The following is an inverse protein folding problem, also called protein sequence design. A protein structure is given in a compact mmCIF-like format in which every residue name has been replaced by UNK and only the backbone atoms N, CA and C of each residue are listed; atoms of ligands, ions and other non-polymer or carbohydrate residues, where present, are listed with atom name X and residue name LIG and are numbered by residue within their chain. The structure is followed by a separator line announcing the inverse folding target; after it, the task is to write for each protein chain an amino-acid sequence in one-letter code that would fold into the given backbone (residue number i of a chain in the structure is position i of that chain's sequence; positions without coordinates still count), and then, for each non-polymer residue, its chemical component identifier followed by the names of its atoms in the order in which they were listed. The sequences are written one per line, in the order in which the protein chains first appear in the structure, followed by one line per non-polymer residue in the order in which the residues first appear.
data_IF_368191264197
#
_entry.id   IF_368191264197
#
_cell.length_a   1.000
_cell.length_b   1.000
_cell.length_c   1.000
_cell.angle_alpha   90.00
_cell.angle_beta   90.00
_cell.angle_gamma   90.00
#
_symmetry.space_group_name_H-M   'P 1'
#
loop_
_entity.id
_entity.type
_entity.pdbx_description
1 polymer ?
#
# COMPACT_ATOMS: atom_id res chain seq x y z
N UNK A 1 -11.72 11.77 17.88
CA UNK A 1 -11.06 10.47 18.45
C UNK A 1 -12.27 9.73 17.93
N UNK A 2 -12.56 8.80 17.03
CA UNK A 2 -13.68 8.14 16.10
C UNK A 2 -13.86 6.44 17.32
N UNK A 3 -13.02 6.32 17.96
CA UNK A 3 -13.29 5.19 19.78
C UNK A 3 -13.07 3.94 18.96
N UNK A 4 -12.22 3.96 17.66
CA UNK A 4 -11.25 3.16 17.55
C UNK A 4 -10.28 2.82 18.17
N UNK A 5 -9.86 1.32 18.66
CA UNK A 5 -8.92 0.95 19.31
C UNK A 5 -7.76 0.08 17.91
N UNK A 6 -6.84 0.90 17.97
CA UNK A 6 -5.54 0.93 16.11
C UNK A 6 -4.59 0.02 16.99
N UNK A 7 -4.10 -0.57 16.35
CA UNK A 7 -2.80 -1.25 16.31
C UNK A 7 -2.01 -1.45 15.01
N UNK A 8 -0.82 -1.06 14.95
CA UNK A 8 -0.12 -0.53 14.04
C UNK A 8 0.58 -2.42 13.78
N UNK A 9 0.96 -2.68 12.73
CA UNK A 9 1.67 -3.39 12.06
C UNK A 9 2.86 -3.19 10.95
N UNK A 10 4.22 -3.36 10.96
CA UNK A 10 4.78 -3.14 10.01
C UNK A 10 5.73 -4.30 9.55
N UNK A 11 6.15 -4.50 8.92
CA UNK A 11 7.03 -5.69 8.45
C UNK A 11 8.28 -5.34 7.40
N UNK A 12 9.12 -5.35 8.15
CA UNK A 12 10.90 -5.49 7.75
C UNK A 12 10.82 -6.28 6.48
N UNK A 13 11.46 -6.29 5.40
CA UNK A 13 11.21 -7.57 4.17
C UNK A 13 13.17 -8.07 3.97
N UNK A 14 13.65 -7.33 4.57
CA UNK A 14 14.94 -7.40 4.73
C UNK A 14 15.85 -7.00 3.56
N UNK A 15 15.11 -6.25 2.45
CA UNK A 15 15.38 -6.78 1.32
C UNK A 15 16.61 -5.09 0.76
N UNK A 16 15.95 -4.05 1.91
CA UNK A 16 16.98 -2.72 1.54
C UNK A 16 17.82 -2.63 2.78
N UNK A 17 18.18 -3.15 3.53
CA UNK A 17 19.18 -3.46 4.66
C UNK A 17 18.91 -1.87 5.25
N UNK A 18 19.85 -1.22 5.58
CA UNK A 18 19.93 0.10 6.65
C UNK A 18 18.75 0.73 6.22
N UNK A 19 18.18 1.42 4.87
CA UNK A 19 16.88 1.73 4.54
C UNK A 19 15.96 1.49 5.84
N UNK A 20 15.87 0.21 5.22
CA UNK A 20 14.59 -0.67 5.91
C UNK A 20 14.50 -0.75 7.42
N UNK A 21 15.78 -0.53 7.88
CA UNK A 21 15.85 -0.37 9.60
C UNK A 21 15.65 0.70 9.72
N UNK A 22 15.81 1.71 8.96
CA UNK A 22 15.19 3.27 9.29
C UNK A 22 14.01 3.84 9.25
N UNK A 23 13.31 2.94 8.46
CA UNK A 23 11.68 3.24 7.88
C UNK A 23 11.50 2.31 9.26
N UNK A 24 11.71 1.21 9.64
CA UNK A 24 10.87 0.77 10.67
C UNK A 24 11.07 1.66 12.34
N UNK A 25 12.59 2.12 12.50
CA UNK A 25 12.64 2.97 13.53
C UNK A 25 11.64 4.15 13.62
N UNK A 26 11.41 4.43 11.80
CA UNK A 26 10.68 6.09 12.00
C UNK A 26 9.38 5.01 12.35
N UNK A 27 8.40 4.06 11.88
CA UNK A 27 7.03 3.69 12.05
C UNK A 27 7.15 3.39 14.07
N UNK A 28 8.01 2.94 14.34
CA UNK A 28 7.80 2.78 15.78
C UNK A 28 7.97 4.06 16.53
N UNK A 29 8.84 4.80 16.36
CA UNK A 29 8.43 6.79 16.68
C UNK A 29 7.46 7.37 16.78
N UNK A 30 6.73 7.31 15.48
CA UNK A 30 5.73 7.42 14.88
C UNK A 30 4.51 7.09 15.59
N UNK A 31 4.44 5.83 16.00
CA UNK A 31 3.36 4.95 16.88
C UNK A 31 3.55 5.23 18.20
N UNK A 32 4.50 5.37 19.05
CA UNK A 32 4.84 6.04 20.10
C UNK A 32 4.44 7.23 20.60
N UNK A 33 4.64 8.34 19.15
CA UNK A 33 3.78 9.51 19.42
C UNK A 33 2.63 9.57 19.53
N UNK A 34 2.17 8.67 18.64
CA UNK A 34 0.50 8.84 18.46
C UNK A 34 0.08 7.80 19.78
N UNK A 35 0.34 7.56 20.91
CA UNK A 35 0.35 6.32 21.73
C UNK A 35 -0.59 5.37 20.92
N UNK A 36 0.06 4.56 19.77
CA UNK A 36 -0.59 3.51 19.24
C UNK A 36 0.53 2.08 19.03
N UNK A 37 -0.08 0.88 19.87
CA UNK A 37 1.20 -0.18 19.95
C UNK A 37 1.35 -0.65 18.58
N UNK A 38 2.66 -0.76 18.49
CA UNK A 38 3.49 -1.34 17.13
C UNK A 38 3.50 -2.78 17.47
N UNK A 39 3.49 -3.86 16.62
CA UNK A 39 3.70 -5.18 15.97
C UNK A 39 4.95 -5.26 14.99
N UNK A 40 5.74 -5.41 14.95
CA UNK A 40 7.21 -5.08 14.10
C UNK A 40 7.08 -6.61 13.55
N UNK A 41 7.54 -7.08 12.27
CA UNK A 41 7.90 -8.12 11.37
C UNK A 41 9.62 -8.40 10.79
N UNK A 42 10.12 -9.33 11.09
CA UNK A 42 11.46 -9.50 10.31
C UNK A 42 11.62 -10.16 9.47
N UNK A 43 11.01 -10.40 7.99
CA UNK A 43 11.29 -11.67 7.41
C UNK A 43 12.18 -11.48 6.46
N UNK A 44 13.03 -12.89 5.68
CA UNK A 44 14.06 -12.42 4.50
C UNK A 44 12.91 -12.72 3.45
N UNK A 45 12.48 -11.85 2.93
CA UNK A 45 11.68 -12.11 1.66
C UNK A 45 11.86 -12.52 0.10
N UNK A 46 13.65 -12.60 0.53
CA UNK A 46 14.21 -12.96 -1.21
C UNK A 46 14.06 -14.69 -0.70
N UNK A 47 14.90 -14.85 0.53
CA UNK A 47 14.82 -16.30 1.16
C UNK A 47 13.46 -17.22 0.57
N UNK A 48 12.11 -16.33 0.87
CA UNK A 48 11.26 -16.71 0.85
C UNK A 48 10.50 -17.19 -0.59
N UNK A 49 10.85 -16.10 -1.56
CA UNK A 49 10.55 -16.41 -3.38
C UNK A 49 11.19 -17.07 -3.93
N UNK A 50 12.86 -17.63 -3.18
CA UNK A 50 13.34 -18.48 -3.62
C UNK A 50 12.69 -19.77 -3.70
N UNK A 51 12.12 -19.95 -2.05
CA UNK A 51 11.85 -21.02 -1.64
C UNK A 51 10.20 -21.62 -2.08
N UNK A 52 9.57 -20.71 -2.61
CA UNK A 52 8.51 -20.81 -2.72
C UNK A 52 8.41 -20.95 -4.80
N UNK A 53 9.11 -20.47 -5.27
CA UNK A 53 9.34 -20.02 -6.59
C UNK A 53 8.19 -18.76 -7.00
N UNK A 54 8.53 -17.78 -6.16
CA UNK A 54 7.24 -16.49 -6.82
C UNK A 54 8.32 -15.68 -6.97
N UNK A 55 7.53 -14.70 -7.49
CA UNK A 55 8.63 -13.10 -7.65
C UNK A 55 8.78 -12.51 -5.99
N UNK A 56 9.36 -11.73 -6.10
CA UNK A 56 10.09 -10.91 -4.71
C UNK A 56 8.67 -10.13 -4.45
N UNK A 57 7.92 -9.94 -5.16
CA UNK A 57 6.42 -9.35 -4.89
C UNK A 57 5.18 -9.27 -4.56
N UNK A 58 5.17 -10.94 -4.90
CA UNK A 58 4.37 -12.05 -4.50
C UNK A 58 4.94 -12.46 -3.23
N UNK A 59 5.89 -12.75 -2.59
CA UNK A 59 6.31 -13.11 -1.65
C UNK A 59 6.23 -12.10 -0.65
N UNK A 60 6.46 -10.97 -0.87
CA UNK A 60 6.64 -9.64 -0.25
C UNK A 60 5.05 -9.42 0.31
N UNK A 61 3.94 -9.35 -0.08
CA UNK A 61 2.64 -9.42 -0.35
C UNK A 61 2.33 -10.26 0.59
N UNK A 62 2.02 -11.50 0.28
CA UNK A 62 2.02 -12.63 1.10
C UNK A 62 2.40 -12.62 2.58
N UNK A 63 3.76 -12.50 2.75
CA UNK A 63 4.27 -12.00 4.09
C UNK A 63 3.39 -10.85 4.92
N UNK A 64 3.54 -9.68 4.10
CA UNK A 64 2.31 -8.82 4.99
C UNK A 64 1.23 -9.22 5.05
N UNK A 65 0.83 -9.80 4.32
CA UNK A 65 -0.63 -10.52 4.24
C UNK A 65 -0.89 -11.00 5.66
N UNK A 66 0.13 -12.51 5.80
CA UNK A 66 -0.03 -13.15 6.77
C UNK A 66 0.67 -12.81 8.58
N UNK A 67 1.31 -11.13 8.51
CA UNK A 67 1.95 -10.72 9.94
C UNK A 67 0.47 -9.95 10.06
N UNK A 68 -0.23 -9.44 9.27
CA UNK A 68 -1.44 -8.97 9.44
C UNK A 68 -2.42 -9.01 10.07
N UNK A 69 -2.89 -10.25 9.70
CA UNK A 69 -3.61 -11.37 9.51
C UNK A 69 -3.58 -11.97 11.21
N UNK A 70 -2.28 -12.68 11.63
CA UNK A 70 -1.60 -12.98 12.59
C UNK A 70 -1.88 -11.84 13.25
N UNK A 71 -1.47 -10.72 13.58
CA UNK A 71 -1.54 -9.79 14.77
C UNK A 71 -3.27 -9.60 14.59
N UNK A 72 -4.34 -9.27 13.30
CA UNK A 72 -5.24 -9.37 13.71
C UNK A 72 -6.51 -10.41 14.47
N UNK A 73 -5.83 -11.91 14.41
CA UNK A 73 -6.33 -12.55 15.40
C UNK A 73 -6.10 -12.85 16.73
N UNK A 74 -4.49 -12.40 16.60
CA UNK A 74 -3.30 -12.25 18.15
C UNK A 74 -4.23 -11.04 19.39
N UNK A 75 -4.62 -10.16 18.59
CA UNK A 75 -4.59 -8.92 19.56
C UNK A 75 -6.53 -8.61 19.24
N UNK A 76 -7.24 -9.98 19.09
CA UNK A 76 -8.70 -9.56 18.77
C UNK A 76 -8.97 -8.36 17.88
N UNK A 77 -8.33 -8.13 16.85
CA UNK A 77 -8.76 -7.08 15.54
C UNK A 77 -9.75 -7.72 14.49
N UNK A 78 -11.31 -6.74 14.35
CA UNK A 78 -11.90 -6.94 13.88
C UNK A 78 -11.78 -6.58 11.99
N UNK A 79 -10.74 -5.55 11.95
CA UNK A 79 -10.61 -5.17 10.79
C UNK A 79 -9.14 -4.81 10.28
N UNK A 80 -9.08 -4.93 9.19
CA UNK A 80 -7.39 -4.87 9.01
C UNK A 80 -7.38 -3.86 7.79
N UNK A 81 -6.92 -2.56 8.29
CA UNK A 81 -6.66 -1.28 7.64
C UNK A 81 -5.52 -1.07 6.67
N UNK A 82 -5.48 -1.38 5.30
CA UNK A 82 -4.16 -1.04 4.60
C UNK A 82 -4.47 0.11 3.78
N UNK A 83 -3.55 1.49 3.50
CA UNK A 83 -3.14 2.57 2.62
C UNK A 83 -3.18 2.76 1.26
N UNK A 84 -4.01 1.91 0.38
CA UNK A 84 -4.68 1.94 -0.50
C UNK A 84 -5.52 3.41 -0.77
N UNK A 85 -5.12 4.25 -1.49
CA UNK A 85 -5.62 5.28 -2.05
C UNK A 85 -6.56 5.07 -3.73
N UNK A 86 -6.92 6.34 -4.04
CA UNK A 86 -7.84 6.32 -5.32
C UNK A 86 -6.66 6.43 -6.69
N UNK A 87 -5.99 6.46 -6.57
CA UNK A 87 -4.45 6.34 -7.83
C UNK A 87 -4.16 4.88 -7.77
N UNK A 88 -3.98 4.40 -6.51
CA UNK A 88 -4.04 2.65 -6.96
C UNK A 88 -5.09 1.96 -7.35
N UNK A 89 -6.05 2.31 -7.07
CA UNK A 89 -7.31 1.60 -7.79
C UNK A 89 -7.45 2.27 -9.64
N UNK A 90 -6.95 3.41 -9.45
CA UNK A 90 -7.15 3.15 -11.01
C UNK A 90 -6.19 2.64 -12.00
N UNK A 91 -4.33 2.63 -10.83
CA UNK A 91 -3.52 1.75 -11.77
C UNK A 91 -3.80 0.67 -12.17
N UNK A 92 -4.61 -0.26 -10.25
CA UNK A 92 -4.92 -1.73 -10.84
C UNK A 92 -6.02 -1.79 -11.56
N UNK A 93 -6.78 -0.88 -11.94
CA UNK A 93 -7.92 -1.32 -13.12
C UNK A 93 -7.43 -1.18 -14.63
N UNK A 94 -6.41 -0.08 -14.52
CA UNK A 94 -5.28 -0.22 -16.03
C UNK A 94 -4.22 -1.14 -15.97
N UNK A 95 -4.21 -1.94 -15.17
CA UNK A 95 -3.67 -3.25 -15.42
C UNK A 95 -4.35 -4.79 -15.49
N UNK A 96 -5.42 -4.33 -15.09
CA UNK A 96 -6.22 -5.24 -15.15
C UNK A 96 -7.16 -5.26 -16.93
N UNK A 97 -7.12 -4.37 -16.97
CA UNK A 97 -7.46 -4.12 -18.47
C UNK A 97 -6.55 -4.34 -19.46
N UNK A 98 -4.86 -3.93 -19.15
CA UNK A 98 -4.14 -4.78 -20.11
C UNK A 98 -3.31 -6.16 -19.52
N UNK A 99 -4.02 -6.65 -18.97
CA UNK A 99 -4.23 -8.50 -18.58
C UNK A 99 -5.12 -8.72 -19.35
N UNK A 100 -6.12 -8.29 -19.69
CA UNK A 100 -7.36 -9.06 -20.14
C UNK A 100 -8.26 -9.34 -18.95
N UNK A 101 -9.38 -8.79 -18.81
CA UNK A 101 -9.97 -9.04 -17.56
C UNK A 101 -11.96 -8.85 -17.90
N UNK A 102 -12.42 -9.79 -17.08
CA UNK A 102 -13.74 -8.97 -17.27
C UNK A 102 -14.60 -8.02 -16.30
N UNK A 103 -15.63 -8.09 -16.10
CA UNK A 103 -16.24 -7.21 -15.67
C UNK A 103 -16.14 -7.22 -13.61
N UNK A 104 -15.55 -8.31 -13.21
CA UNK A 104 -14.91 -8.31 -11.70
C UNK A 104 -13.57 -7.57 -11.92
N UNK A 105 -12.32 -7.45 -12.83
CA UNK A 105 -11.21 -6.57 -12.51
C UNK A 105 -11.58 -5.24 -12.90
N UNK A 106 -12.37 -5.37 -13.73
CA UNK A 106 -13.04 -3.68 -13.91
C UNK A 106 -13.36 -2.90 -12.16
N UNK A 107 -13.83 -3.82 -11.32
CA UNK A 107 -14.11 -2.98 -10.23
C UNK A 107 -12.75 -2.71 -9.14
N UNK A 108 -11.43 -3.13 -9.96
CA UNK A 108 -10.48 -2.48 -9.20
C UNK A 108 -9.95 -2.98 -7.86
N UNK A 109 -9.98 -2.46 -6.78
CA UNK A 109 -9.80 -2.34 -5.13
C UNK A 109 -10.69 -2.00 -4.68
N UNK A 110 -11.40 -3.04 -4.11
CA UNK A 110 -12.58 -3.02 -3.15
C UNK A 110 -12.50 -2.06 -1.98
N UNK A 111 -13.20 -1.03 -1.47
CA UNK A 111 -12.61 -0.43 -0.40
C UNK A 111 -13.11 -1.46 0.90
N UNK A 112 -13.79 -2.80 0.40
CA UNK A 112 -13.96 -3.52 1.44
C UNK A 112 -14.06 -4.99 1.37
N UNK A 113 -13.46 -5.83 2.00
CA UNK A 113 -13.15 -7.44 1.14
C UNK A 113 -12.73 -8.28 2.39
N UNK A 114 -13.90 -8.60 2.98
CA UNK A 114 -14.14 -9.88 4.36
C UNK A 114 -13.32 -8.38 6.00
N UNK A 115 -12.45 -8.86 6.26
CA UNK A 115 -11.89 -8.01 7.40
C UNK A 115 -10.71 -6.74 6.99
N UNK A 116 -10.83 -6.95 5.30
CA UNK A 116 -9.37 -6.20 4.92
C UNK A 116 -10.56 -4.42 4.82
N UNK A 117 -10.08 -3.30 5.39
CA UNK A 117 -10.51 -2.27 5.19
C UNK A 117 -9.69 -1.09 4.06
N UNK A 118 -9.92 -0.51 3.28
CA UNK A 118 -8.98 0.81 2.46
C UNK A 118 -10.11 2.06 2.78
N UNK A 119 -9.55 2.80 3.69
CA UNK A 119 -10.51 3.73 4.59
C UNK A 119 -9.50 4.85 3.37
N UNK A 120 -8.87 5.15 2.58
CA UNK A 120 -8.43 6.22 2.09
C UNK A 120 -8.49 5.71 0.64
N UNK A 121 -9.27 4.65 0.10
CA UNK A 121 -9.50 5.09 -1.13
C UNK A 121 -10.40 6.14 -1.90
N UNK A 122 -11.09 6.59 -1.37
CA UNK A 122 -11.73 7.76 -1.85
C UNK A 122 -10.45 8.92 -1.97
N UNK A 123 -9.69 8.89 -1.16
CA UNK A 123 -8.79 10.13 -1.33
C UNK A 123 -7.63 10.10 -2.64
N UNK A 124 -7.22 11.14 -3.27
CA UNK A 124 -5.99 10.92 -4.25
C UNK A 124 -4.57 10.95 -3.21
N UNK A 125 -3.15 10.50 -3.71
CA UNK A 125 -2.30 10.56 -2.98
C UNK A 125 -2.07 11.98 -2.98
N UNK A 126 -1.65 13.34 -4.01
CA UNK A 126 -1.96 14.44 -3.47
C UNK A 126 -3.22 14.78 -2.78
N UNK A 127 -4.34 14.77 -1.83
CA UNK A 127 -4.90 15.24 -0.63
C UNK A 127 -4.42 14.23 0.26
N UNK A 128 -3.69 13.06 0.41
CA UNK A 128 -2.94 12.25 1.64
C UNK A 128 -2.11 13.47 1.67
N UNK A 129 -1.14 14.12 1.00
CA UNK A 129 0.59 14.33 0.64
C UNK A 129 -0.16 15.69 1.29
N UNK A 130 -0.89 16.45 0.93
CA UNK A 130 -1.39 18.21 1.33
C UNK A 130 -1.79 17.74 2.68
N UNK A 131 -2.38 17.02 3.06
CA UNK A 131 -3.02 16.70 4.84
C UNK A 131 -1.75 16.27 5.73
N UNK A 132 -0.55 15.62 5.47
CA UNK A 132 0.23 14.96 6.16
C UNK A 132 1.31 16.30 6.30
N UNK A 133 1.79 17.01 5.03
CA UNK A 133 2.51 18.34 5.14
C UNK A 133 1.73 19.33 6.14
N UNK A 134 0.24 19.39 6.55
CA UNK A 134 -0.27 20.27 7.38
C UNK A 134 -0.01 20.15 7.99
N UNK A 135 -0.27 18.33 8.51
CA UNK A 135 -0.09 18.14 10.22
C UNK A 135 1.54 17.67 10.74
N UNK A 136 2.08 18.55 9.62
CA UNK A 136 3.85 17.78 9.68
C UNK A 136 4.51 16.89 10.22
N UNK A 137 3.74 15.46 8.93
CA UNK A 137 4.01 14.24 9.27
C UNK A 137 5.20 14.12 8.19
N UNK A 138 6.08 13.37 9.03
CA UNK A 138 7.13 13.27 7.52
C UNK A 138 7.18 12.00 6.72
N UNK A 139 7.18 12.06 5.95
CA UNK A 139 6.74 10.82 5.09
C UNK A 139 8.05 9.80 4.54
N UNK A 140 8.30 8.40 4.56
CA UNK A 140 9.10 7.88 4.16
C UNK A 140 9.49 8.16 2.85
N UNK A 141 10.78 8.11 1.99
CA UNK A 141 10.87 8.02 0.68
C UNK A 141 11.06 6.92 -0.02
N UNK A 142 10.51 5.98 -0.41
CA UNK A 142 11.02 4.44 -1.02
C UNK A 142 11.39 4.68 -2.33
N UNK A 143 12.63 4.26 -2.30
CA UNK A 143 13.33 4.80 -4.16
C UNK A 143 13.11 3.96 -4.79
N UNK A 144 12.75 2.83 -4.52
CA UNK A 144 12.30 1.44 -5.39
C UNK A 144 10.96 1.77 -6.56
N UNK A 145 10.30 3.47 -5.68
CA UNK A 145 9.15 3.48 -6.23
C UNK A 145 9.84 4.58 -7.70
N UNK A 146 10.69 4.99 -7.51
CA UNK A 146 11.31 5.95 -9.04
C UNK A 146 11.62 4.76 -10.07
N UNK A 147 11.88 3.36 -9.77
CA UNK A 147 11.98 2.26 -11.05
C UNK A 147 10.92 1.86 -11.89
N UNK A 148 11.07 2.16 -13.08
CA UNK A 148 9.76 2.16 -14.01
C UNK A 148 10.30 0.47 -14.36
N UNK A 149 11.38 -0.39 -13.74
CA UNK A 149 11.01 -1.69 -13.98
C UNK A 149 10.05 -2.58 -13.69
N UNK A 150 9.45 -2.22 -12.74
CA UNK A 150 8.22 -2.72 -12.00
C UNK A 150 6.72 -2.36 -13.34
N UNK A 151 6.33 -2.95 -13.84
CA UNK A 151 5.02 -2.58 -14.20
C UNK A 151 3.86 -1.59 -14.01
N UNK A 152 3.59 -1.33 -12.58
CA UNK A 152 3.26 -0.59 -11.32
C UNK A 152 3.66 0.74 -11.83
N UNK A 153 4.79 1.08 -11.78
CA UNK A 153 5.85 2.12 -11.57
C UNK A 153 5.25 2.67 -13.08
N UNK A 154 5.58 1.96 -14.31
CA UNK A 154 4.88 2.38 -15.44
C UNK A 154 4.22 2.70 -15.83
N UNK A 155 2.84 2.28 -14.97
CA UNK A 155 1.36 3.01 -15.28
C UNK A 155 1.10 4.30 -14.80
N UNK A 156 1.85 4.09 -13.35
CA UNK A 156 1.85 5.38 -12.33
C UNK A 156 3.25 6.75 -13.22
N UNK A 157 3.70 6.39 -13.85
CA UNK A 157 4.38 7.55 -13.91
C UNK A 157 4.67 7.90 -15.43
N UNK A 158 3.83 6.90 -16.59
CA UNK A 158 4.14 7.16 -17.82
C UNK A 158 2.21 7.31 -18.21
N UNK A 159 1.57 6.17 -18.04
CA UNK A 159 0.13 5.65 -18.65
C UNK A 159 -1.11 6.94 -18.19
N UNK A 160 -0.64 6.74 -16.89
CA UNK A 160 -1.75 7.58 -15.69
C UNK A 160 -1.66 9.05 -16.36
N UNK A 161 -0.45 9.54 -16.41
CA UNK A 161 -0.55 10.99 -16.51
C UNK A 161 -0.34 11.45 -18.23
N UNK A 162 0.01 10.66 -18.94
CA UNK A 162 -0.59 10.51 -20.05
C UNK A 162 -1.93 10.84 -20.34
N UNK A 163 -2.82 9.71 -19.82
CA UNK A 163 -4.01 9.94 -20.07
C UNK A 163 -4.54 11.25 -19.12
N UNK A 164 -4.08 11.70 -18.35
CA UNK A 164 -4.78 13.02 -17.97
C UNK A 164 -4.06 13.97 -18.61
N UNK A 165 -3.01 14.15 -19.65
CA UNK A 165 -2.55 15.20 -20.03
C UNK A 165 -3.03 15.38 -21.71
N UNK A 166 -3.47 14.26 -21.70
CA UNK A 166 -3.72 13.76 -23.10
C UNK A 166 -5.44 14.02 -23.56
N UNK A 167 -5.90 13.37 -22.78
CA UNK A 167 -7.37 12.91 -22.70
C UNK A 167 -8.09 13.46 -21.92
N UNK A 168 -8.12 13.44 -20.89
CA UNK A 168 -9.04 13.98 -19.35
C UNK A 168 -8.58 14.11 -18.05
N UNK A 169 -7.75 15.21 -17.42
CA UNK A 169 -7.49 15.99 -16.21
C UNK A 169 -7.88 15.21 -15.38
N UNK A 170 -8.93 14.25 -15.30
CA UNK A 170 -9.86 13.74 -14.02
C UNK A 170 -9.90 12.14 -14.40
N UNK A 171 -8.81 11.49 -15.21
CA UNK A 171 -8.73 10.07 -15.76
C UNK A 171 -8.92 9.24 -14.46
N UNK A 172 -7.40 9.72 -13.69
CA UNK A 172 -7.88 8.94 -12.46
C UNK A 172 -8.92 8.68 -11.73
N UNK A 173 -9.58 9.55 -11.39
CA UNK A 173 -11.02 9.73 -10.73
C UNK A 173 -12.21 9.21 -11.80
N UNK A 174 -11.83 9.43 -12.54
CA UNK A 174 -13.26 8.84 -13.73
C UNK A 174 -12.75 6.96 -13.86
N UNK A 175 -11.42 6.80 -13.48
CA UNK A 175 -10.97 5.45 -13.31
C UNK A 175 -11.69 4.47 -12.49
N UNK A 176 -11.58 5.34 -11.10
CA UNK A 176 -11.71 4.64 -9.94
C UNK A 176 -13.58 4.76 -9.28
N UNK A 177 -14.19 5.56 -10.24
CA UNK A 177 -15.67 5.31 -10.22
C UNK A 177 -16.30 4.07 -10.82
#
# INVERSE_FOLDING_TARGET
KMGFRVIACHVNHGIRGREADEDEKYVEELCRRLDVPCRIFHENVELISRKRKQSLEEAGRDVRRNAFESVCREDGGTKIATAHHRDDNAETVLLNIARGTGIQGLCGIRPSRQQWIRPLLCLSRKEIEEWLGKKRIRTCFDATNQEDEYTRNRVRHNILPALEKQINAGAAEHIHE
#
